data_IF_090335688168
#
_entry.id   IF_090335688168
#
_cell.length_a   1.000
_cell.length_b   1.000
_cell.length_c   1.000
_cell.angle_alpha   90.00
_cell.angle_beta   90.00
_cell.angle_gamma   90.00
#
_symmetry.space_group_name_H-M   'P 1'
#
loop_
_entity.id
_entity.type
_entity.pdbx_description
1 polymer ?
#
# COMPACT_ATOMS: atom_id res chain seq x y z
N UNK A 1 25.41 -13.73 -3.14
CA UNK A 1 25.27 -13.70 -4.54
C UNK A 1 24.42 -13.03 -5.26
N UNK A 2 23.55 -12.19 -5.39
CA UNK A 2 22.05 -11.73 -5.26
C UNK A 2 22.30 -11.31 -7.00
N UNK A 3 21.43 -11.94 -7.96
CA UNK A 3 21.67 -11.49 -9.02
C UNK A 3 19.98 -10.79 -8.91
N UNK A 4 20.24 -9.21 -9.33
CA UNK A 4 19.23 -8.28 -9.83
C UNK A 4 18.52 -8.97 -11.13
N UNK A 5 17.34 -8.86 -11.02
CA UNK A 5 16.53 -8.78 -12.12
C UNK A 5 15.67 -8.06 -12.55
N UNK A 6 16.52 -6.85 -13.68
CA UNK A 6 16.29 -5.84 -14.42
C UNK A 6 14.84 -5.64 -15.02
N UNK A 7 13.82 -5.22 -14.30
CA UNK A 7 12.68 -5.22 -14.91
C UNK A 7 13.03 -4.44 -16.33
N UNK A 8 12.82 -4.59 -17.51
CA UNK A 8 13.04 -3.85 -19.23
C UNK A 8 11.68 -3.35 -18.94
N UNK A 9 11.10 -2.15 -19.02
CA UNK A 9 10.37 -1.24 -19.58
C UNK A 9 9.93 -1.96 -21.22
N UNK A 10 8.94 -2.38 -21.39
CA UNK A 10 8.66 -2.31 -23.10
C UNK A 10 8.49 -1.56 -23.84
N UNK A 11 8.83 -0.46 -23.83
CA UNK A 11 8.76 0.09 -25.22
C UNK A 11 7.96 -0.67 -26.22
N UNK A 12 6.30 -0.47 -26.61
CA UNK A 12 5.87 -1.25 -27.42
C UNK A 12 6.11 -0.54 -28.70
N UNK A 13 6.61 -0.37 -29.45
CA UNK A 13 7.04 0.31 -30.65
C UNK A 13 5.50 -0.38 -31.64
N UNK A 14 4.65 -0.04 -31.79
CA UNK A 14 3.67 -0.20 -32.97
C UNK A 14 4.27 -0.04 -34.20
N UNK A 15 4.98 -0.88 -34.83
CA UNK A 15 5.49 -0.57 -36.41
C UNK A 15 3.93 -0.71 -37.58
N UNK A 16 3.63 0.58 -37.95
CA UNK A 16 3.04 0.68 -38.68
C UNK A 16 3.31 -0.44 -39.89
N UNK A 17 2.34 -1.39 -39.96
CA UNK A 17 1.97 -2.10 -41.05
C UNK A 17 1.79 -2.11 -41.95
N UNK A 18 2.21 -1.89 -43.03
CA UNK A 18 2.23 -1.39 -44.66
C UNK A 18 1.58 -2.68 -45.05
N UNK A 19 -0.05 -2.53 -45.00
CA UNK A 19 -0.65 -3.89 -46.09
C UNK A 19 -0.55 -3.67 -47.27
N UNK A 20 0.24 -4.31 -47.75
CA UNK A 20 0.36 -4.20 -49.68
C UNK A 20 -0.84 -5.81 -49.70
N UNK A 21 -1.23 -4.65 -50.76
CA UNK A 21 -2.70 -5.78 -51.54
C UNK A 21 -1.94 -6.37 -52.56
N UNK A 22 -2.07 -7.47 -52.54
CA UNK A 22 -1.99 -8.37 -53.73
C UNK A 22 -3.18 -8.43 -54.63
N UNK A 23 -3.04 -7.31 -55.86
CA UNK A 23 -3.77 -7.16 -56.73
C UNK A 23 -3.75 -9.07 -57.15
N UNK A 24 -5.31 -9.59 -57.53
CA UNK A 24 -5.01 -10.67 -58.18
C UNK A 24 -6.01 -10.46 -59.50
N UNK A 25 -5.48 -10.34 -60.60
CA UNK A 25 -5.72 -10.50 -61.80
C UNK A 25 -6.44 -11.66 -62.15
N UNK A 26 -8.00 -11.39 -62.37
CA UNK A 26 -8.84 -11.90 -63.16
C UNK A 26 -9.21 -11.36 -64.26
N UNK A 27 -9.41 -12.68 -65.36
CA UNK A 27 -9.53 -12.71 -66.95
C UNK A 27 -10.38 -11.72 -67.18
N UNK A 28 -10.66 -10.41 -68.18
CA UNK A 28 -11.19 -9.59 -68.65
C UNK A 28 -12.38 -10.00 -69.23
N UNK A 29 -13.86 -10.00 -67.77
CA UNK A 29 -15.02 -9.99 -69.15
C UNK A 29 -15.50 -8.43 -69.11
N UNK A 30 -15.27 -8.49 -70.70
CA UNK A 30 -16.05 -7.18 -71.47
C UNK A 30 -17.16 -6.16 -70.69
N UNK A 31 -17.27 -5.07 -70.43
CA UNK A 31 -18.68 -4.09 -69.64
C UNK A 31 -18.64 -4.16 -68.42
N UNK A 32 -17.92 -3.85 -67.37
CA UNK A 32 -18.59 -3.30 -66.21
C UNK A 32 -17.68 -1.84 -65.97
N UNK A 33 -18.10 -0.75 -66.29
CA UNK A 33 -17.45 0.52 -65.64
C UNK A 33 -17.63 0.49 -64.26
N UNK A 34 -16.30 0.26 -64.31
CA UNK A 34 -15.97 0.22 -62.68
C UNK A 34 -15.53 1.64 -62.09
N UNK A 35 -16.49 1.73 -61.15
CA UNK A 35 -17.19 3.21 -60.75
C UNK A 35 -16.19 3.27 -59.50
N UNK A 36 -14.90 3.87 -59.05
CA UNK A 36 -14.01 3.72 -58.03
C UNK A 36 -14.78 5.11 -57.20
N UNK A 37 -16.04 4.94 -56.40
CA UNK A 37 -15.87 5.48 -55.44
C UNK A 37 -14.03 6.10 -54.80
N UNK A 38 -14.00 7.42 -54.80
CA UNK A 38 -12.99 7.71 -53.99
C UNK A 38 -13.24 7.30 -52.73
N UNK A 39 -12.55 6.88 -51.78
CA UNK A 39 -12.62 6.57 -50.37
C UNK A 39 -12.10 7.79 -49.97
N UNK A 40 -12.80 8.36 -49.28
CA UNK A 40 -12.48 9.51 -48.65
C UNK A 40 -12.05 9.25 -47.15
N UNK A 41 -10.79 9.08 -47.40
CA UNK A 41 -9.82 8.51 -45.95
C UNK A 41 -10.08 10.24 -45.00
N UNK A 42 -11.08 10.10 -44.03
CA UNK A 42 -11.76 11.02 -43.21
C UNK A 42 -10.16 11.32 -42.32
N UNK A 43 -9.06 12.04 -42.87
CA UNK A 43 -8.18 12.13 -41.77
C UNK A 43 -8.45 13.37 -40.68
N UNK A 44 -8.12 12.14 -39.34
CA UNK A 44 -9.10 12.91 -38.01
C UNK A 44 -7.80 13.30 -37.40
N UNK A 45 -7.68 14.46 -37.09
CA UNK A 45 -6.27 15.32 -36.32
C UNK A 45 -6.33 14.75 -34.96
N UNK A 46 -5.48 14.49 -34.07
CA UNK A 46 -5.30 13.83 -32.72
C UNK A 46 -6.06 14.24 -31.97
N UNK A 47 -6.43 13.90 -31.02
CA UNK A 47 -7.16 14.81 -29.70
C UNK A 47 -6.04 15.07 -29.14
N UNK A 48 -5.94 15.90 -28.22
CA UNK A 48 -4.51 17.19 -27.69
C UNK A 48 -5.52 17.26 -26.26
N UNK A 49 -4.57 17.05 -25.10
CA UNK A 49 -4.94 17.52 -24.06
C UNK A 49 -3.66 19.09 -23.65
N UNK A 50 -4.19 20.42 -23.94
CA UNK A 50 -3.59 21.36 -24.08
C UNK A 50 -2.99 21.43 -22.52
N UNK A 51 -3.98 21.59 -21.77
CA UNK A 51 -3.48 21.42 -20.33
C UNK A 51 -4.84 20.36 -19.03
N UNK A 52 -3.81 19.76 -18.30
CA UNK A 52 -5.06 19.19 -16.70
C UNK A 52 -4.07 19.88 -15.90
N UNK A 53 -5.34 20.67 -14.90
CA UNK A 53 -3.55 21.21 -13.83
C UNK A 53 -4.78 21.29 -12.36
N UNK A 54 -4.67 21.37 -11.28
CA UNK A 54 -4.74 21.82 -10.03
C UNK A 54 -5.03 22.99 -9.88
N UNK A 55 -5.40 24.16 -8.96
CA UNK A 55 -4.85 25.08 -8.49
C UNK A 55 -4.01 25.25 -7.27
N UNK A 56 -3.66 23.99 -6.71
CA UNK A 56 -2.49 23.51 -6.08
C UNK A 56 -1.83 22.09 -6.20
N UNK A 57 0.01 22.61 -5.98
CA UNK A 57 0.54 21.11 -5.42
C UNK A 57 0.19 20.44 -4.57
N UNK A 58 0.32 21.25 -3.35
CA UNK A 58 0.00 20.75 -1.60
C UNK A 58 -1.49 21.11 -1.36
N UNK A 59 -1.60 20.56 -0.65
CA UNK A 59 -3.41 20.44 0.14
C UNK A 59 -3.48 19.70 1.02
N UNK A 60 -4.19 20.21 2.18
CA UNK A 60 -4.54 19.32 3.49
C UNK A 60 -5.88 18.27 2.83
N UNK A 61 -5.62 17.52 3.77
CA UNK A 61 -7.26 16.30 3.73
C UNK A 61 -8.14 16.99 4.27
N UNK A 62 -9.71 17.31 3.92
CA UNK A 62 -10.84 18.20 3.80
C UNK A 62 -10.57 19.51 2.78
N UNK A 63 -9.90 19.34 2.48
CA UNK A 63 -9.53 20.92 1.52
C UNK A 63 -10.08 20.69 0.08
N UNK A 64 -10.80 22.03 -0.46
CA UNK A 64 -11.51 21.60 -1.78
C UNK A 64 -10.83 22.65 -2.81
N UNK A 65 -10.39 21.36 -3.35
CA UNK A 65 -9.47 21.98 -4.80
C UNK A 65 -9.87 22.59 -5.77
N UNK A 66 -9.01 23.22 -6.95
CA UNK A 66 -10.03 23.57 -8.49
C UNK A 66 -8.92 22.42 -9.89
N UNK A 67 -9.86 21.66 -10.11
CA UNK A 67 -9.24 21.31 -11.31
C UNK A 67 -9.75 22.28 -12.75
N UNK A 68 -8.91 22.39 -13.73
CA UNK A 68 -8.85 23.16 -14.84
C UNK A 68 -8.09 22.54 -15.63
N UNK A 69 -9.08 22.18 -16.79
CA UNK A 69 -8.67 21.54 -18.16
C UNK A 69 -8.87 22.57 -19.29
N UNK A 70 -7.97 22.23 -20.55
CA UNK A 70 -8.04 22.41 -22.14
C UNK A 70 -7.93 21.12 -22.80
N UNK A 71 -9.00 21.07 -24.22
CA UNK A 71 -8.94 20.29 -24.82
C UNK A 71 -9.01 20.37 -25.97
N UNK A 72 -8.17 19.77 -27.25
CA UNK A 72 -8.81 20.44 -29.18
C UNK A 72 -8.89 18.64 -29.59
N UNK A 73 -9.50 18.87 -30.58
CA UNK A 73 -9.98 17.99 -31.21
C UNK A 73 -10.59 16.70 -30.66
N UNK A 74 -11.61 16.71 -29.44
CA UNK A 74 -11.78 15.98 -29.25
C UNK A 74 -13.69 15.62 -28.84
N UNK A 75 -14.19 15.07 -28.71
CA UNK A 75 -15.66 14.52 -28.78
C UNK A 75 -16.11 14.21 -27.31
N UNK A 76 -14.80 13.03 -26.55
CA UNK A 76 -15.78 13.00 -25.06
C UNK A 76 -14.38 13.36 -24.50
N UNK A 77 -14.24 14.17 -23.14
CA UNK A 77 -12.96 13.95 -21.85
C UNK A 77 -14.12 13.67 -20.90
N UNK A 78 -12.83 12.56 -20.11
CA UNK A 78 -13.41 12.41 -19.02
C UNK A 78 -12.17 12.44 -17.95
N UNK A 79 -12.54 12.52 -17.09
CA UNK A 79 -11.55 12.62 -15.58
C UNK A 79 -11.95 12.01 -14.49
N UNK A 80 -10.74 10.94 -14.10
CA UNK A 80 -11.25 10.06 -13.00
C UNK A 80 -10.45 10.53 -11.71
N UNK A 81 -10.85 9.98 -11.03
CA UNK A 81 -10.48 10.14 -9.38
C UNK A 81 -9.84 9.01 -8.74
N UNK A 82 -7.86 8.79 -8.73
CA UNK A 82 -7.39 7.33 -8.65
C UNK A 82 -7.75 6.65 -7.45
N UNK A 83 -8.04 5.61 -7.15
CA UNK A 83 -8.09 5.07 -6.15
C UNK A 83 -5.92 5.06 -5.21
N UNK A 84 -6.06 5.18 -4.07
CA UNK A 84 -4.00 4.83 -3.62
C UNK A 84 -3.31 3.87 -4.34
N UNK A 85 -3.84 2.87 -5.28
CA UNK A 85 -3.32 1.70 -6.09
C UNK A 85 -2.85 2.19 -6.90
N UNK A 86 -3.36 3.24 -7.88
CA UNK A 86 -3.76 3.70 -9.17
C UNK A 86 -5.24 3.39 -10.38
N UNK A 87 -5.76 2.37 -9.19
CA UNK A 87 -6.84 2.01 -10.07
C UNK A 87 -7.86 3.22 -10.19
N UNK A 88 -8.88 3.15 -11.17
CA UNK A 88 -9.71 3.95 -12.02
C UNK A 88 -10.83 4.08 -10.45
N UNK A 89 -11.28 5.08 -9.68
CA UNK A 89 -12.20 5.50 -9.08
C UNK A 89 -13.65 5.78 -10.40
N UNK A 90 -14.06 6.80 -9.01
CA UNK A 90 -15.06 7.78 -9.73
C UNK A 90 -14.69 8.69 -10.48
N UNK A 91 -15.41 8.53 -11.74
CA UNK A 91 -15.45 9.64 -12.68
C UNK A 91 -16.53 10.54 -12.82
N UNK A 92 -16.26 11.51 -14.14
CA UNK A 92 -16.78 12.56 -14.55
C UNK A 92 -16.69 13.11 -15.79
N UNK A 93 -17.65 12.70 -16.75
CA UNK A 93 -18.02 13.08 -17.88
C UNK A 93 -17.92 14.84 -17.88
N UNK A 94 -17.13 15.43 -18.61
CA UNK A 94 -16.73 16.71 -19.04
C UNK A 94 -16.58 17.78 -20.57
N UNK A 95 -17.18 18.85 -20.54
CA UNK A 95 -16.66 19.55 -21.78
C UNK A 95 -15.47 19.44 -21.77
N UNK A 96 -15.07 19.43 -23.12
CA UNK A 96 -13.51 20.02 -23.40
C UNK A 96 -12.77 20.95 -22.86
N UNK A 97 -13.20 22.16 -22.48
CA UNK A 97 -12.29 22.77 -21.57
C UNK A 97 -13.29 23.28 -19.97
N UNK A 98 -13.02 23.53 -19.03
CA UNK A 98 -13.66 23.89 -17.77
C UNK A 98 -12.84 23.71 -16.72
N UNK A 99 -13.30 23.98 -15.49
CA UNK A 99 -13.43 23.84 -14.16
C UNK A 99 -14.22 22.61 -13.43
N UNK A 100 -13.95 22.16 -12.38
CA UNK A 100 -14.59 21.67 -11.28
C UNK A 100 -13.85 21.36 -10.04
N UNK A 101 -14.60 21.65 -9.17
CA UNK A 101 -14.28 21.72 -7.49
C UNK A 101 -13.98 20.45 -6.94
N UNK A 102 -13.29 19.65 -6.19
CA UNK A 102 -13.43 18.69 -5.73
C UNK A 102 -12.61 18.88 -4.02
N UNK A 103 -13.80 18.00 -3.19
CA UNK A 103 -13.01 18.06 -1.99
C UNK A 103 -12.40 16.61 -1.40
N UNK A 104 -11.09 16.92 -1.16
CA UNK A 104 -10.45 16.09 -0.79
C UNK A 104 -11.11 15.25 0.59
N UNK A 105 -11.40 13.98 0.62
CA UNK A 105 -11.61 13.44 1.82
C UNK A 105 -10.72 13.70 2.60
N UNK A 106 -11.14 14.45 3.98
CA UNK A 106 -10.43 13.99 5.44
C UNK A 106 -9.70 12.65 5.85
N UNK A 107 -10.35 11.39 5.47
CA UNK A 107 -9.29 10.52 5.40
C UNK A 107 -8.35 10.05 4.67
N UNK A 108 -8.40 10.91 3.76
CA UNK A 108 -6.79 10.07 2.59
C UNK A 108 -5.57 10.72 2.95
N UNK A 109 -4.96 9.96 2.78
CA UNK A 109 -3.16 10.71 3.15
C UNK A 109 -2.10 10.19 1.93
N UNK A 110 -1.59 10.93 2.06
CA UNK A 110 -0.03 11.04 1.46
C UNK A 110 -0.52 11.63 0.07
N UNK A 111 -1.03 11.52 -0.73
CA UNK A 111 -1.37 12.21 -2.45
C UNK A 111 -3.05 11.70 -2.45
N UNK A 112 -3.54 12.59 -3.18
CA UNK A 112 -4.66 12.17 -4.48
C UNK A 112 -4.48 13.10 -6.11
N UNK A 113 -4.77 11.54 -6.83
CA UNK A 113 -4.54 11.28 -7.76
C UNK A 113 -5.90 11.90 -8.99
N UNK A 114 -5.66 12.45 -9.86
CA UNK A 114 -6.53 12.92 -11.18
C UNK A 114 -5.78 12.28 -12.30
N UNK A 115 -6.58 11.33 -12.92
CA UNK A 115 -6.46 10.83 -14.73
C UNK A 115 -7.64 11.49 -15.55
N UNK A 116 -7.12 12.49 -16.30
CA UNK A 116 -7.94 12.84 -17.62
C UNK A 116 -7.36 11.64 -18.57
N UNK A 117 -8.33 11.66 -19.31
CA UNK A 117 -8.46 10.92 -20.93
C UNK A 117 -9.73 11.48 -21.71
N UNK A 118 -8.81 12.02 -22.85
CA UNK A 118 -9.29 12.14 -23.86
C UNK A 118 -9.66 11.53 -25.09
N UNK A 119 -10.70 11.81 -26.16
CA UNK A 119 -10.72 11.05 -27.31
C UNK A 119 -11.00 11.82 -28.41
N UNK A 120 -11.42 11.50 -29.64
CA UNK A 120 -11.59 11.87 -30.64
C UNK A 120 -12.80 10.77 -31.39
N UNK A 121 -13.13 11.19 -32.78
CA UNK A 121 -14.60 10.19 -33.81
C UNK A 121 -13.35 9.17 -34.06
N UNK A 122 -12.38 9.78 -33.98
CA UNK A 122 -11.41 8.03 -34.67
C UNK A 122 -11.08 7.00 -33.14
N UNK A 123 -11.79 7.44 -32.63
CA UNK A 123 -11.53 6.71 -31.15
C UNK A 123 -9.87 6.37 -30.55
N UNK A 124 -9.21 7.70 -31.38
CA UNK A 124 -7.60 7.82 -30.93
C UNK A 124 -7.97 8.56 -29.04
N UNK A 125 -6.72 8.39 -28.34
CA UNK A 125 -7.23 8.82 -27.04
C UNK A 125 -5.73 9.58 -27.02
N UNK A 126 -6.18 10.00 -25.75
CA UNK A 126 -5.00 10.80 -25.10
C UNK A 126 -5.09 10.89 -23.43
N UNK A 127 -4.23 11.01 -22.38
CA UNK A 127 -4.25 10.90 -21.39
C UNK A 127 -3.12 12.23 -20.64
N UNK A 128 -3.76 12.56 -19.07
CA UNK A 128 -3.03 14.10 -18.16
C UNK A 128 -3.10 13.48 -17.16
N UNK A 129 -2.62 13.39 -16.49
CA UNK A 129 -2.15 13.47 -14.69
C UNK A 129 -2.45 14.33 -14.21
N UNK A 130 -2.97 14.73 -13.34
CA UNK A 130 -2.32 15.82 -11.86
C UNK A 130 -2.45 14.63 -10.73
N UNK A 131 -1.33 15.16 -9.95
CA UNK A 131 -0.95 14.73 -8.87
C UNK A 131 -0.43 16.09 -7.37
N UNK A 132 -1.79 15.56 -6.10
CA UNK A 132 -1.39 16.48 -5.19
C UNK A 132 -0.90 16.08 -4.41
N UNK A 133 0.06 16.51 -3.44
CA UNK A 133 0.74 15.71 -2.19
C UNK A 133 -0.28 16.13 -1.04
N UNK A 134 -0.61 15.69 -0.33
CA UNK A 134 -1.06 16.09 1.21
C UNK A 134 -0.26 16.39 2.03
N UNK A 135 -0.61 16.97 3.09
CA UNK A 135 0.08 17.33 4.13
C UNK A 135 -0.09 15.87 5.48
N UNK A 136 0.48 16.10 6.28
CA UNK A 136 0.19 14.54 7.31
C UNK A 136 -0.51 15.31 8.18
N UNK A 137 -2.09 15.06 8.98
CA UNK A 137 -2.26 15.51 10.26
C UNK A 137 -1.84 15.21 11.30
N UNK A 138 -1.25 13.47 11.34
CA UNK A 138 -0.71 13.61 12.52
C UNK A 138 0.68 13.30 12.20
N UNK A 139 1.57 13.53 13.34
CA UNK A 139 3.14 13.13 13.27
C UNK A 139 3.40 11.41 14.04
N UNK A 140 4.79 10.94 13.46
CA UNK A 140 5.10 9.82 14.03
C UNK A 140 5.39 10.39 15.40
N UNK A 141 5.55 9.52 16.11
CA UNK A 141 6.02 9.35 18.17
C UNK A 141 7.69 9.44 18.14
N UNK A 142 8.21 8.82 17.18
CA UNK A 142 9.42 8.52 16.91
C UNK A 142 10.32 9.51 15.43
N UNK A 143 11.92 9.39 15.62
CA UNK A 143 12.33 10.00 14.64
C UNK A 143 13.63 8.99 14.75
N UNK A 144 14.14 8.84 13.43
CA UNK A 144 13.90 9.18 12.05
C UNK A 144 12.18 8.47 11.54
N UNK A 145 11.50 9.56 10.84
CA UNK A 145 9.87 8.87 10.85
C UNK A 145 10.33 8.52 9.57
N UNK A 146 9.12 7.65 8.89
CA UNK A 146 9.01 6.95 7.59
C UNK A 146 8.67 8.37 7.22
N UNK A 147 9.18 8.31 5.51
CA UNK A 147 8.42 9.31 4.57
C UNK A 147 7.10 9.22 4.31
N UNK A 148 6.29 8.48 4.81
CA UNK A 148 4.76 8.79 4.34
C UNK A 148 4.05 8.88 5.51
N UNK A 149 2.88 9.28 5.58
CA UNK A 149 2.04 9.70 6.67
C UNK A 149 1.77 8.22 7.62
N UNK A 150 1.75 8.87 8.79
CA UNK A 150 0.77 7.45 10.11
C UNK A 150 -0.97 7.70 9.36
N UNK A 151 -0.77 6.59 9.57
CA UNK A 151 -2.80 6.13 9.57
C UNK A 151 -3.78 7.18 10.29
N UNK A 152 -3.06 7.57 11.40
CA UNK A 152 -3.51 8.13 12.44
C UNK A 152 -2.47 8.41 14.12
N UNK A 153 -3.05 9.42 14.92
CA UNK A 153 -2.16 9.76 15.75
C UNK A 153 -1.39 8.55 16.32
N UNK A 154 -0.68 8.80 17.57
CA UNK A 154 -0.17 7.55 17.97
C UNK A 154 -1.48 6.74 19.20
N UNK A 155 -1.13 5.65 19.15
CA UNK A 155 -1.75 4.57 20.36
C UNK A 155 -1.39 4.51 21.70
N UNK A 156 -0.88 5.63 22.75
CA UNK A 156 -0.38 5.28 23.94
C UNK A 156 -1.38 4.15 24.88
N UNK A 157 -0.41 3.66 25.28
CA UNK A 157 -0.59 2.42 26.37
C UNK A 157 0.07 2.03 27.06
N UNK A 158 -0.61 1.21 28.33
CA UNK A 158 0.36 0.09 28.95
C UNK A 158 1.00 -0.99 27.89
N UNK A 159 2.18 -1.36 28.10
CA UNK A 159 2.49 -2.16 27.05
C UNK A 159 3.63 -3.25 27.74
N UNK A 160 3.96 -4.02 27.57
CA UNK A 160 4.64 -5.43 27.93
C UNK A 160 5.47 -5.81 26.90
N UNK A 161 7.24 -6.34 27.11
CA UNK A 161 8.22 -6.95 26.53
C UNK A 161 8.76 -8.17 27.15
N UNK A 162 8.91 -9.36 26.33
CA UNK A 162 9.79 -10.55 27.10
C UNK A 162 10.38 -10.94 26.04
N UNK A 163 12.18 -11.33 26.03
CA UNK A 163 12.80 -11.70 25.17
C UNK A 163 13.03 -13.20 25.19
N UNK A 164 12.89 -14.03 24.15
CA UNK A 164 13.44 -15.60 24.19
C UNK A 164 14.83 -15.87 23.59
N UNK A 165 14.48 -17.21 23.49
CA UNK A 165 15.99 -17.42 23.06
C UNK A 165 15.60 -17.42 21.27
N UNK A 166 14.80 -17.44 20.58
CA UNK A 166 14.52 -16.67 19.16
C UNK A 166 13.47 -16.29 18.79
N UNK A 167 13.62 -14.84 19.37
CA UNK A 167 12.58 -13.62 19.36
C UNK A 167 12.00 -12.68 20.52
N UNK A 168 10.71 -12.55 20.27
CA UNK A 168 10.36 -12.08 21.35
C UNK A 168 8.58 -11.35 21.27
N UNK A 169 8.23 -11.12 22.19
CA UNK A 169 6.92 -10.84 22.57
C UNK A 169 6.47 -9.54 23.14
N UNK A 170 5.55 -8.80 22.69
CA UNK A 170 5.30 -7.88 22.99
C UNK A 170 3.36 -7.50 23.03
N UNK A 171 3.09 -7.05 24.19
CA UNK A 171 1.52 -6.90 24.54
C UNK A 171 1.46 -5.16 24.43
N UNK A 172 0.28 -5.24 23.77
CA UNK A 172 -0.52 -3.60 23.63
C UNK A 172 -1.53 -3.36 24.32
N UNK A 173 -1.54 -2.91 25.71
CA UNK A 173 -3.26 -2.98 26.34
C UNK A 173 -4.71 -2.31 25.66
N UNK A 174 -4.16 -1.48 24.93
CA UNK A 174 -5.46 -0.79 23.85
C UNK A 174 -5.66 -1.25 22.98
N UNK A 175 -4.56 -2.42 22.24
CA UNK A 175 -5.27 -3.49 21.11
C UNK A 175 -5.18 -4.73 21.47
N UNK A 176 -5.71 -4.63 22.73
CA UNK A 176 -5.01 -6.15 23.53
C UNK A 176 -4.89 -7.23 22.64
N UNK A 177 -3.80 -7.36 22.00
CA UNK A 177 -2.82 -7.82 21.31
C UNK A 177 -1.79 -8.27 21.66
N UNK A 178 -1.34 -9.17 22.04
CA UNK A 178 -0.03 -9.63 21.69
C UNK A 178 0.87 -10.26 20.25
N UNK A 179 2.40 -9.07 19.91
CA UNK A 179 2.82 -9.33 18.60
C UNK A 179 4.15 -10.58 19.36
N UNK A 180 4.12 -11.46 18.56
CA UNK A 180 5.25 -12.16 18.94
C UNK A 180 6.34 -12.13 17.19
N UNK A 181 7.59 -11.57 17.71
CA UNK A 181 8.34 -11.92 16.42
C UNK A 181 9.46 -12.39 16.37
N UNK A 182 9.74 -13.55 15.11
CA UNK A 182 10.42 -14.83 15.43
C UNK A 182 11.66 -14.43 14.70
N UNK A 183 12.66 -14.38 15.25
CA UNK A 183 14.63 -14.60 15.26
C UNK A 183 14.65 -16.41 15.29
N UNK A 184 14.11 -16.88 14.45
CA UNK A 184 14.75 -18.84 14.05
C UNK A 184 14.72 -18.02 12.14
N UNK A 185 15.19 -19.61 11.82
CA UNK A 185 15.80 -19.60 10.55
C UNK A 185 14.39 -20.19 9.97
N UNK A 186 13.19 -19.81 10.19
CA UNK A 186 12.14 -20.78 9.10
C UNK A 186 11.90 -19.44 8.23
N UNK A 187 11.77 -19.71 7.57
CA UNK A 187 11.51 -18.38 6.05
C UNK A 187 9.61 -18.22 6.07
N UNK A 188 9.01 -18.65 6.68
CA UNK A 188 7.54 -18.05 6.16
C UNK A 188 7.00 -17.19 6.76
N UNK A 189 7.33 -17.01 8.07
CA UNK A 189 6.17 -15.75 8.84
C UNK A 189 7.33 -15.28 10.29
N UNK A 190 7.64 -14.01 10.02
CA UNK A 190 8.77 -13.43 10.62
C UNK A 190 7.93 -12.98 11.94
N UNK A 191 6.82 -12.37 12.13
CA UNK A 191 6.12 -12.18 13.47
C UNK A 191 4.62 -12.70 13.12
N UNK A 192 4.03 -12.61 14.08
CA UNK A 192 2.46 -13.11 14.08
C UNK A 192 1.39 -12.04 15.38
N UNK A 193 0.39 -11.78 15.10
CA UNK A 193 -0.30 -11.45 16.21
C UNK A 193 -1.68 -12.07 16.68
N UNK A 194 -1.84 -12.14 18.11
CA UNK A 194 -3.08 -12.87 18.67
C UNK A 194 -3.75 -11.80 19.63
N UNK A 195 -4.91 -12.41 19.83
CA UNK A 195 -5.81 -11.39 21.01
C UNK A 195 -5.04 -12.16 22.12
N UNK A 196 -5.22 -10.84 23.35
CA UNK A 196 -4.78 -11.82 24.74
C UNK A 196 -6.07 -12.20 25.19
N UNK A 197 -6.18 -13.61 25.44
CA UNK A 197 -7.14 -14.26 25.99
C UNK A 197 -7.31 -14.42 27.62
N UNK A 198 -6.13 -14.34 27.84
CA UNK A 198 -5.53 -13.92 29.57
C UNK A 198 -6.42 -12.85 30.66
N UNK A 199 -7.20 -13.45 30.99
CA UNK A 199 -8.29 -12.56 31.98
C UNK A 199 -7.75 -13.05 33.75
N UNK A 200 -7.80 -11.83 34.59
CA UNK A 200 -8.03 -12.45 35.92
C UNK A 200 -8.36 -13.15 36.28
N UNK A 201 -8.01 -13.98 37.10
CA UNK A 201 -7.94 -15.40 37.93
C UNK A 201 -7.71 -16.51 36.94
N UNK A 202 -7.62 -16.23 35.85
CA UNK A 202 -7.05 -17.68 34.93
C UNK A 202 -5.43 -17.89 35.67
N UNK A 203 -4.98 -19.06 35.83
CA UNK A 203 -3.57 -19.10 35.99
C UNK A 203 -2.90 -18.71 35.28
N UNK A 204 -2.03 -18.20 35.68
CA UNK A 204 -1.07 -17.20 35.55
C UNK A 204 0.21 -18.29 34.56
N UNK A 205 0.45 -19.62 34.76
CA UNK A 205 1.27 -20.36 34.23
C UNK A 205 0.65 -21.76 34.67
N UNK A 206 1.77 -22.84 34.11
CA UNK A 206 1.43 -24.05 34.45
C UNK A 206 2.53 -24.53 35.15
N UNK A 207 2.23 -25.34 36.36
CA UNK A 207 3.21 -25.54 37.07
C UNK A 207 3.92 -27.08 36.49
N UNK A 208 3.11 -27.31 35.72
CA UNK A 208 3.71 -29.02 34.99
C UNK A 208 4.94 -28.65 34.26
N UNK A 209 5.34 -27.46 33.91
CA UNK A 209 6.23 -26.79 32.37
C UNK A 209 7.31 -26.27 33.67
N UNK A 210 8.56 -26.56 33.77
CA UNK A 210 9.56 -26.20 34.28
C UNK A 210 10.81 -26.45 33.27
N UNK A 211 10.91 -24.18 33.61
CA UNK A 211 11.87 -24.13 32.78
C UNK A 211 13.31 -24.74 33.44
N UNK A 212 14.59 -25.13 32.22
CA UNK A 212 15.65 -25.08 32.45
C UNK A 212 16.22 -23.85 33.33
N UNK A 213 17.25 -24.60 33.95
CA UNK A 213 17.79 -23.25 34.83
C UNK A 213 18.40 -22.01 34.05
N UNK A 214 18.51 -20.70 34.59
CA UNK A 214 18.42 -19.73 33.51
C UNK A 214 17.51 -18.94 32.46
N UNK A 215 16.10 -20.13 32.14
CA UNK A 215 15.60 -19.58 31.92
C UNK A 215 14.24 -19.61 32.59
N UNK A 216 12.92 -18.73 31.80
CA UNK A 216 11.61 -18.80 32.40
C UNK A 216 10.41 -19.06 31.98
N UNK A 217 9.52 -19.55 32.32
CA UNK A 217 8.08 -19.83 31.50
C UNK A 217 7.47 -18.46 31.31
N UNK A 218 7.02 -17.98 30.31
CA UNK A 218 6.08 -16.92 30.05
C UNK A 218 4.95 -17.19 30.81
N UNK A 219 4.22 -15.79 31.54
CA UNK A 219 2.86 -16.30 32.52
C UNK A 219 1.69 -15.33 31.70
N UNK A 220 0.70 -15.30 32.07
CA UNK A 220 -0.90 -14.76 31.88
C UNK A 220 -0.72 -14.77 30.05
N UNK A 221 -1.20 -13.74 29.44
CA UNK A 221 -1.66 -14.06 27.50
C UNK A 221 -0.60 -14.36 27.12
N UNK A 222 0.84 -13.69 27.47
CA UNK A 222 2.29 -14.26 26.67
C UNK A 222 2.49 -15.91 27.08
N UNK A 223 1.96 -16.31 28.22
CA UNK A 223 1.90 -17.94 28.56
C UNK A 223 0.94 -18.77 28.09
N UNK A 224 -0.38 -18.03 27.59
CA UNK A 224 -1.44 -18.82 26.84
C UNK A 224 -0.83 -18.83 25.33
N UNK A 225 -0.73 -18.05 24.77
CA UNK A 225 0.36 -17.75 23.28
C UNK A 225 1.08 -18.25 23.26
N UNK A 226 2.43 -18.87 24.01
CA UNK A 226 3.58 -19.18 24.34
C UNK A 226 2.92 -21.08 23.92
N UNK A 227 2.27 -21.04 24.78
CA UNK A 227 1.86 -22.96 25.11
C UNK A 227 0.61 -23.05 24.03
N UNK A 228 -0.44 -22.02 23.67
CA UNK A 228 -1.06 -22.97 22.80
C UNK A 228 -1.10 -22.45 21.69
N UNK A 229 -0.60 -21.43 20.98
CA UNK A 229 -0.74 -21.07 20.05
C UNK A 229 -0.12 -21.54 18.85
N UNK A 230 -0.30 -21.36 17.44
CA UNK A 230 0.64 -21.89 16.38
C UNK A 230 0.45 -20.97 15.55
N UNK A 231 1.90 -20.64 15.54
CA UNK A 231 2.11 -20.08 13.90
C UNK A 231 3.09 -21.22 12.76
N UNK A 232 2.55 -21.05 11.58
CA UNK A 232 2.52 -21.89 10.51
C UNK A 232 2.55 -23.09 10.33
N UNK A 233 2.04 -23.74 11.44
CA UNK A 233 1.04 -25.05 12.29
C UNK A 233 2.60 -25.50 13.18
N UNK A 234 3.20 -24.86 13.53
CA UNK A 234 4.32 -25.47 14.95
C UNK A 234 3.88 -24.20 15.85
N UNK A 235 3.92 -25.01 17.39
CA UNK A 235 3.23 -23.99 18.39
C UNK A 235 4.59 -22.58 18.59
N UNK A 236 4.14 -21.72 18.61
CA UNK A 236 4.98 -20.64 18.87
C UNK A 236 5.88 -20.76 19.99
N UNK A 237 6.00 -21.45 21.18
CA UNK A 237 7.29 -22.33 22.02
C UNK A 237 8.10 -22.88 21.53
N UNK A 238 7.81 -23.32 19.87
CA UNK A 238 8.64 -24.49 19.51
C UNK A 238 9.56 -23.65 18.14
N UNK A 239 9.16 -22.59 18.08
CA UNK A 239 9.43 -21.33 17.70
C UNK A 239 10.21 -20.44 18.19
N UNK A 240 9.62 -20.19 19.28
CA UNK A 240 10.39 -19.18 20.40
C UNK A 240 11.14 -19.43 21.11
N UNK A 241 11.58 -20.46 21.32
CA UNK A 241 11.65 -21.45 22.67
C UNK A 241 11.82 -21.00 23.94
N UNK A 242 12.56 -21.13 25.06
CA UNK A 242 12.05 -20.44 26.25
C UNK A 242 12.17 -18.90 26.66
N UNK A 243 12.25 -18.28 27.53
CA UNK A 243 12.16 -17.02 27.66
C UNK A 243 13.58 -16.72 28.58
N UNK A 244 14.09 -15.84 28.29
CA UNK A 244 15.51 -15.09 28.25
C UNK A 244 15.85 -14.60 29.75
N UNK A 245 14.67 -13.66 29.64
CA UNK A 245 14.38 -12.59 30.38
C UNK A 245 12.95 -12.95 31.29
N UNK A 246 12.62 -12.09 32.41
CA UNK A 246 11.52 -11.41 32.96
C UNK A 246 10.34 -10.70 31.94
N UNK A 247 9.27 -11.06 31.64
CA UNK A 247 8.40 -10.25 31.27
C UNK A 247 8.68 -8.28 32.17
N UNK A 248 8.88 -7.85 31.28
CA UNK A 248 8.83 -6.02 31.59
C UNK A 248 7.73 -5.05 31.02
N UNK A 249 7.12 -4.32 31.79
CA UNK A 249 6.06 -3.35 31.81
C UNK A 249 6.19 -2.30 31.54
N UNK A 250 6.04 -1.52 30.49
CA UNK A 250 6.18 0.19 30.37
C UNK A 250 5.08 0.50 29.97
N UNK A 251 5.45 2.00 29.36
CA UNK A 251 4.31 2.64 28.10
C UNK A 251 4.61 2.75 26.54
N UNK A 252 4.00 2.12 26.16
CA UNK A 252 3.80 1.72 24.66
C UNK A 252 3.39 2.57 23.68
N UNK A 253 3.58 2.43 22.56
CA UNK A 253 2.91 4.02 21.51
C UNK A 253 3.23 2.96 19.90
N UNK A 254 1.76 2.27 19.70
CA UNK A 254 2.02 1.98 18.08
C UNK A 254 0.76 3.20 17.14
N UNK A 255 1.80 3.04 15.96
CA UNK A 255 1.39 3.87 15.12
C UNK A 255 1.18 2.46 13.71
N UNK A 256 0.41 3.05 12.67
CA UNK A 256 0.54 2.52 11.37
C UNK A 256 0.94 3.25 10.29
N UNK A 257 1.64 2.77 9.27
CA UNK A 257 1.85 3.39 8.03
C UNK A 257 -0.05 4.15 7.57
N UNK A 258 0.24 5.18 6.50
CA UNK A 258 -1.54 5.00 5.86
C UNK A 258 -1.59 4.07 4.78
N UNK A 259 -0.90 3.33 4.49
CA UNK A 259 -0.90 2.43 2.69
C UNK A 259 -2.72 2.09 2.68
N UNK A 260 -3.22 1.87 1.64
CA UNK A 260 -4.25 1.06 1.74
C UNK A 260 -4.90 0.00 1.75
N UNK A 261 -3.44 -1.12 1.51
CA UNK A 261 -3.38 -2.66 1.62
C UNK A 261 -1.90 -3.21 2.15
N UNK A 262 -1.01 -2.29 2.43
CA UNK A 262 -0.06 -2.89 2.90
C UNK A 262 0.33 -1.79 4.11
N UNK A 263 0.25 -1.91 5.65
CA UNK A 263 0.42 -1.14 6.22
C UNK A 263 1.63 -1.67 7.19
N UNK A 264 2.94 -0.83 7.43
CA UNK A 264 3.63 -1.67 8.78
C UNK A 264 3.17 -1.08 9.62
N UNK A 265 3.25 -1.39 10.84
CA UNK A 265 3.27 -1.39 12.21
C UNK A 265 4.80 -1.22 13.27
N UNK A 266 4.60 0.22 13.68
CA UNK A 266 5.83 0.75 14.26
C UNK A 266 5.44 0.82 16.01
N UNK A 267 6.12 0.13 17.03
CA UNK A 267 5.47 -0.24 18.40
C UNK A 267 6.89 0.33 19.53
N UNK A 268 6.26 1.09 20.20
CA UNK A 268 7.68 1.28 21.02
C UNK A 268 8.45 0.64 21.93
N UNK A 269 9.33 0.33 21.69
CA UNK A 269 9.73 -0.86 22.91
C UNK A 269 10.45 -0.34 24.32
N UNK A 270 10.55 -1.44 24.96
CA UNK A 270 10.90 -1.13 25.98
C UNK A 270 11.98 -0.19 26.49
N UNK A 271 12.87 -0.33 25.93
CA UNK A 271 14.20 0.88 25.76
C UNK A 271 14.00 2.25 24.58
N UNK A 272 12.64 1.97 24.84
CA UNK A 272 12.61 3.66 23.67
C UNK A 272 12.48 3.24 22.49
N UNK A 273 13.21 2.38 21.88
CA UNK A 273 13.75 2.43 20.56
C UNK A 273 12.19 1.86 19.88
N UNK A 274 11.82 1.67 18.60
CA UNK A 274 10.73 0.99 18.23
C UNK A 274 11.04 -0.21 16.80
N UNK A 275 10.09 -1.17 17.21
CA UNK A 275 9.50 -2.22 16.58
C UNK A 275 8.67 -1.71 15.49
N UNK A 276 9.81 -2.07 14.08
CA UNK A 276 8.68 -1.77 12.87
C UNK A 276 8.96 -3.42 12.26
N UNK A 277 7.08 -3.69 12.10
CA UNK A 277 6.72 -5.63 11.99
C UNK A 277 6.58 -4.74 10.20
N UNK A 278 7.18 -5.52 9.45
CA UNK A 278 6.82 -5.10 8.13
C UNK A 278 5.71 -6.22 7.07
N UNK A 279 4.77 -5.33 6.49
CA UNK A 279 3.14 -6.00 6.27
C UNK A 279 3.27 -7.46 5.58
N UNK A 280 2.38 -8.19 5.68
CA UNK A 280 2.29 -9.79 4.89
C UNK A 280 3.22 -10.46 6.34
N UNK A 281 3.69 -10.19 7.10
CA UNK A 281 4.23 -10.55 8.47
C UNK A 281 5.98 -11.06 7.60
N UNK A 282 5.98 -10.08 7.04
CA UNK A 282 7.52 -10.71 6.04
C UNK A 282 8.96 -10.77 7.04
N UNK A 283 8.65 -9.55 7.62
CA UNK A 283 10.03 -8.97 8.46
C UNK A 283 9.76 -8.19 9.54
N UNK A 284 10.86 -8.14 10.13
CA UNK A 284 10.50 -7.24 11.69
C UNK A 284 12.23 -6.53 11.67
N UNK A 285 12.31 -5.26 12.04
CA UNK A 285 13.75 -4.95 12.26
C UNK A 285 13.27 -3.49 13.84
N UNK A 286 14.40 -3.49 14.00
CA UNK A 286 14.31 -2.29 15.40
C UNK A 286 15.04 -1.34 14.87
N UNK A 287 13.81 -0.31 14.77
CA UNK A 287 14.44 1.12 14.47
C UNK A 287 15.26 1.62 15.68
N UNK A 288 16.25 2.25 15.70
CA UNK A 288 17.30 2.92 16.79
C UNK A 288 16.31 4.24 16.60
N UNK A 289 16.42 5.08 17.63
CA UNK A 289 15.57 6.37 18.06
C UNK A 289 16.23 7.69 18.45
N UNK A 290 16.77 8.63 17.95
CA UNK A 290 17.31 9.63 18.06
C UNK A 290 17.46 10.07 19.65
N UNK A 291 18.06 10.15 20.35
CA UNK A 291 17.81 10.59 21.51
C UNK A 291 17.68 12.75 21.53
#
# INVERSE_FOLDING_TARGET
MFKWLAVLGGVLLMTMGVVQMVAYSSPAEEGSENFFLPMMVRDFAPPIIDFFEANVEIADPGDTIELSWSTTNVVSTTIYHLFPTGQLGTFWNVASTGTMTYTIDPGTRNQTNFLMFASNEANQWTSAGVHIVLTCPDTWFFAPAPDICPAAAALVSAGAEQHFEHGLMLWVEEQDRIYVLFDDDQSTTAWAAFDDEWEEGMPEDDPTIIPPPGFFQPRRGFGLVWREQMSNSMLVRDRLGWAIDMESGYETAVQATSYSEYNDLYIRAADGNVWRLVTEHSDWEKIIVEP
#
